data_IF_200136697036
#
_entry.id   IF_200136697036
#
_cell.length_a   1.000
_cell.length_b   1.000
_cell.length_c   1.000
_cell.angle_alpha   90.00
_cell.angle_beta   90.00
_cell.angle_gamma   90.00
#
_symmetry.space_group_name_H-M   'P 1'
#
loop_
_entity.id
_entity.type
_entity.pdbx_description
1 polymer ?
#
# COMPACT_ATOMS: atom_id res chain seq x y z
N UNK A 1 -25.20 4.08 10.01
CA UNK A 1 -24.28 2.94 9.58
C UNK A 1 -23.83 2.22 10.06
N UNK A 2 -23.80 1.07 10.41
CA UNK A 2 -22.59 0.09 10.91
C UNK A 2 -21.25 0.69 9.66
N UNK A 3 -19.97 0.71 10.21
CA UNK A 3 -18.91 1.02 9.53
C UNK A 3 -18.83 0.18 8.14
N UNK A 4 -18.08 0.99 7.21
CA UNK A 4 -18.45 0.30 5.92
C UNK A 4 -16.81 -1.02 6.18
N UNK A 5 -17.30 -2.61 6.07
CA UNK A 5 -15.92 -3.25 6.20
C UNK A 5 -15.21 -3.74 5.14
N UNK A 6 -14.33 -3.74 4.88
CA UNK A 6 -13.27 -4.24 3.19
C UNK A 6 -13.71 -5.56 3.24
N UNK A 7 -14.41 -6.97 4.46
CA UNK A 7 -15.40 -7.79 3.88
C UNK A 7 -16.33 -7.88 2.79
N UNK A 8 -17.22 -6.47 2.70
CA UNK A 8 -18.36 -6.73 2.41
C UNK A 8 -18.27 -6.59 0.53
N UNK A 9 -16.63 -6.06 0.27
CA UNK A 9 -16.40 -6.04 -1.07
C UNK A 9 -15.90 -7.52 -1.61
N UNK A 10 -15.88 -8.04 -0.86
CA UNK A 10 -14.88 -9.69 -1.32
C UNK A 10 -15.90 -10.61 -2.31
N UNK A 11 -15.09 -10.88 -3.11
CA UNK A 11 -15.67 -12.25 -4.12
C UNK A 11 -14.88 -13.01 -3.99
N UNK A 12 -13.71 -13.17 -3.82
CA UNK A 12 -12.92 -14.17 -3.42
C UNK A 12 -12.97 -13.97 -1.91
N UNK A 13 -13.24 -15.94 -1.25
CA UNK A 13 -13.26 -16.27 -0.08
C UNK A 13 -12.13 -17.38 0.24
N UNK A 14 -11.58 -17.57 1.02
CA UNK A 14 -10.59 -18.16 1.95
C UNK A 14 -11.09 -19.12 3.03
N UNK A 15 -10.68 -19.83 3.25
CA UNK A 15 -10.61 -21.62 3.91
C UNK A 15 -10.05 -22.10 3.91
N UNK A 16 -10.08 -22.96 5.63
CA UNK A 16 -9.46 -24.09 5.68
C UNK A 16 -10.50 -25.28 5.27
N UNK A 17 -9.91 -26.05 4.77
CA UNK A 17 -10.02 -27.53 3.86
C UNK A 17 -10.63 -28.16 5.42
N UNK A 18 -10.29 -27.92 6.53
CA UNK A 18 -10.82 -28.95 7.60
C UNK A 18 -11.76 -28.07 8.68
N UNK A 19 -12.06 -26.78 8.25
CA UNK A 19 -12.90 -25.76 8.63
C UNK A 19 -13.66 -25.42 7.37
N UNK A 20 -14.24 -26.14 6.46
CA UNK A 20 -15.27 -25.34 5.48
C UNK A 20 -16.52 -24.20 5.67
N UNK A 21 -16.81 -23.92 7.15
CA UNK A 21 -17.65 -22.65 7.53
C UNK A 21 -16.86 -21.64 7.73
N UNK A 22 -15.71 -21.93 8.24
CA UNK A 22 -15.42 -20.20 8.78
C UNK A 22 -14.50 -19.80 7.62
N UNK A 23 -14.53 -18.91 6.98
CA UNK A 23 -13.99 -17.54 6.61
C UNK A 23 -12.78 -17.20 7.12
N UNK A 24 -11.18 -17.77 6.74
CA UNK A 24 -10.14 -17.28 7.29
C UNK A 24 -9.63 -16.11 6.85
N UNK A 25 -9.88 -15.58 5.36
CA UNK A 25 -9.79 -14.28 4.83
C UNK A 25 -10.28 -14.18 3.12
N UNK A 26 -10.00 -12.96 2.49
CA UNK A 26 -10.47 -13.28 1.09
C UNK A 26 -10.41 -11.71 0.44
N UNK A 27 -9.98 -11.74 -0.97
CA UNK A 27 -10.10 -10.25 -1.42
C UNK A 27 -11.42 -10.03 -2.26
N UNK A 28 -11.68 -8.44 -2.90
CA UNK A 28 -11.92 -8.17 -3.55
C UNK A 28 -11.29 -8.05 -4.65
N UNK A 29 -11.35 -9.82 -5.99
CA UNK A 29 -10.49 -9.44 -7.39
C UNK A 29 -10.75 -8.32 -7.89
N UNK A 30 -9.78 -7.55 -8.43
CA UNK A 30 -9.30 -7.08 -8.98
C UNK A 30 -8.98 -7.55 -10.70
N UNK A 31 -9.14 -6.69 -11.56
CA UNK A 31 -8.55 -6.76 -12.97
C UNK A 31 -7.40 -7.07 -13.22
N UNK A 32 -6.77 -8.01 -13.02
CA UNK A 32 -5.23 -8.36 -13.42
C UNK A 32 -4.17 -9.00 -12.18
N UNK A 33 -4.95 -9.08 -11.04
CA UNK A 33 -4.59 -10.54 -10.19
C UNK A 33 -4.89 -11.99 -11.15
N UNK A 34 -3.84 -12.08 -11.21
CA UNK A 34 -3.46 -13.90 -11.43
C UNK A 34 -3.15 -14.49 -10.44
N UNK A 35 -3.59 -16.14 -10.35
CA UNK A 35 -3.36 -17.22 -9.84
C UNK A 35 -1.36 -17.13 -9.36
N UNK A 36 -0.60 -16.98 -10.53
CA UNK A 36 0.59 -16.23 -9.77
C UNK A 36 1.03 -14.88 -9.07
N UNK A 37 0.05 -14.22 -8.55
CA UNK A 37 -0.50 -12.94 -7.60
C UNK A 37 -0.76 -14.31 -6.33
N UNK A 38 -1.71 -14.55 -6.91
CA UNK A 38 -2.21 -15.36 -5.54
C UNK A 38 -1.06 -16.12 -4.91
N UNK A 39 -0.71 -17.53 -5.81
CA UNK A 39 0.50 -18.32 -5.13
C UNK A 39 1.17 -17.96 -4.32
N UNK A 40 1.94 -16.33 -4.70
CA UNK A 40 2.87 -15.94 -4.00
C UNK A 40 2.38 -15.71 -2.46
N UNK A 41 0.87 -15.50 -2.10
CA UNK A 41 0.29 -15.24 -0.77
C UNK A 41 0.22 -16.98 0.19
N UNK A 42 0.13 -17.66 -0.86
CA UNK A 42 -0.68 -18.96 -0.18
C UNK A 42 0.06 -20.63 -0.47
N UNK A 43 1.12 -20.18 -1.76
CA UNK A 43 2.08 -21.72 -2.30
C UNK A 43 1.50 -22.86 -2.23
N UNK A 44 -0.20 -22.90 -2.83
CA UNK A 44 -0.90 -23.88 -2.73
C UNK A 44 -2.09 -24.10 -3.90
N UNK A 45 -1.59 -22.88 -4.99
CA UNK A 45 -2.37 -22.51 -6.05
C UNK A 45 -1.62 -23.45 -7.40
N UNK A 46 -1.96 -23.54 -8.13
CA UNK A 46 -1.04 -23.68 -9.27
C UNK A 46 -0.74 -22.13 -9.61
N UNK A 47 0.84 -22.18 -9.90
CA UNK A 47 1.25 -20.93 -10.45
C UNK A 47 1.33 -20.96 -12.01
N UNK A 48 0.44 -19.82 -12.66
CA UNK A 48 0.29 -19.90 -13.62
C UNK A 48 -0.24 -18.42 -13.91
N UNK A 49 -0.17 -17.62 -14.91
CA UNK A 49 -0.37 -15.98 -15.12
C UNK A 49 -2.38 -16.32 -15.69
N UNK A 50 -2.47 -17.08 -15.53
CA UNK A 50 -4.50 -17.38 -15.90
C UNK A 50 -5.14 -15.90 -14.96
N UNK A 51 -6.14 -15.73 -15.27
CA UNK A 51 -6.84 -14.59 -14.32
C UNK A 51 -7.60 -15.82 -12.77
N UNK A 52 -7.41 -15.18 -11.63
CA UNK A 52 -8.08 -15.53 -11.00
C UNK A 52 -9.20 -15.25 -10.64
N UNK A 53 -10.02 -16.35 -10.59
CA UNK A 53 -11.46 -16.36 -10.40
C UNK A 53 -12.49 -16.08 -9.00
N UNK A 54 -13.21 -15.16 -9.29
CA UNK A 54 -14.22 -15.35 -8.02
C UNK A 54 -14.75 -16.25 -7.33
N UNK A 55 -14.49 -16.80 -6.05
CA UNK A 55 -14.93 -18.25 -5.82
C UNK A 55 -14.65 -18.44 -4.25
N UNK A 56 -14.69 -19.33 -4.03
CA UNK A 56 -14.02 -20.23 -2.76
C UNK A 56 -13.05 -21.07 -2.61
N UNK A 57 -11.71 -20.65 -1.90
CA UNK A 57 -10.37 -21.48 -2.01
C UNK A 57 -9.77 -22.10 -0.74
N UNK A 58 -10.12 -23.52 -0.88
CA UNK A 58 -9.16 -23.90 0.34
C UNK A 58 -8.07 -24.13 0.54
N UNK A 59 -7.27 -23.98 1.16
CA UNK A 59 -6.39 -24.65 1.89
C UNK A 59 -5.64 -25.79 2.24
N UNK A 60 -5.13 -26.56 1.69
CA UNK A 60 -4.87 -28.38 2.35
C UNK A 60 -3.42 -27.94 2.62
N UNK A 61 -3.24 -27.88 4.04
CA UNK A 61 -1.95 -28.20 4.44
C UNK A 61 -2.06 -29.26 5.50
N UNK A 62 -0.78 -30.46 5.61
CA UNK A 62 -0.67 -31.21 5.96
C UNK A 62 -0.43 -30.78 7.71
N UNK A 63 0.09 -29.76 8.04
CA UNK A 63 0.16 -29.36 8.93
C UNK A 63 -0.55 -27.83 9.82
N UNK A 64 -0.84 -27.96 10.60
CA UNK A 64 -1.43 -26.77 11.22
C UNK A 64 -0.88 -25.41 11.40
N UNK A 65 -1.63 -24.67 10.33
CA UNK A 65 -1.51 -23.22 10.11
C UNK A 65 -2.23 -21.99 11.22
N UNK A 66 -1.21 -21.17 11.34
CA UNK A 66 -2.02 -19.53 12.38
C UNK A 66 -2.41 -18.71 11.01
N UNK A 67 -3.32 -17.71 11.02
CA UNK A 67 -3.73 -16.70 10.39
C UNK A 67 -2.84 -15.55 10.77
N UNK A 68 -2.12 -15.08 9.87
CA UNK A 68 -1.10 -13.71 10.54
C UNK A 68 -2.07 -12.37 11.13
N UNK A 69 -1.87 -12.48 12.66
CA UNK A 69 -2.48 -11.23 13.06
C UNK A 69 -2.15 -10.12 13.47
N UNK A 70 -0.99 -10.11 12.79
CA UNK A 70 0.08 -8.69 12.94
C UNK A 70 -0.90 -7.07 12.85
N UNK A 71 -0.82 -6.40 13.47
CA UNK A 71 -1.46 -4.95 12.98
C UNK A 71 -0.38 -4.43 11.63
N UNK A 72 -1.23 -3.74 10.78
CA UNK A 72 -0.76 -2.69 9.75
C UNK A 72 -0.64 -1.59 10.00
N UNK A 73 -0.17 -0.48 9.12
CA UNK A 73 0.27 0.70 9.74
C UNK A 73 -1.20 1.58 9.05
N UNK A 74 -1.92 1.55 9.47
CA UNK A 74 -2.96 2.81 9.12
C UNK A 74 -2.27 3.75 8.79
N UNK A 75 -2.79 4.66 7.48
CA UNK A 75 -2.48 5.53 6.67
C UNK A 75 -3.62 6.53 7.17
N UNK A 76 -3.92 7.55 8.03
CA UNK A 76 -4.44 8.91 7.61
C UNK A 76 -3.99 9.55 6.36
N UNK A 77 -5.73 9.92 5.20
CA UNK A 77 -5.37 10.36 4.34
C UNK A 77 -4.88 12.08 4.20
N UNK A 78 -3.89 12.61 5.09
CA UNK A 78 -2.93 13.47 5.44
C UNK A 78 -1.91 14.08 4.36
N UNK A 79 -2.18 15.17 3.61
CA UNK A 79 -1.43 15.72 2.84
C UNK A 79 -0.26 16.20 3.71
N UNK A 80 1.22 15.38 3.57
CA UNK A 80 2.30 15.75 4.19
C UNK A 80 2.78 17.39 4.29
N UNK A 81 2.55 18.14 5.00
CA UNK A 81 3.18 19.69 4.59
C UNK A 81 3.94 19.88 5.41
N UNK A 82 5.34 20.39 4.53
CA UNK A 82 6.97 21.16 5.05
C UNK A 82 7.95 20.95 4.01
N UNK A 83 8.86 21.61 4.21
CA UNK A 83 9.92 22.48 3.32
C UNK A 83 10.98 21.21 2.63
N UNK A 84 10.91 19.89 3.45
CA UNK A 84 11.29 18.30 3.22
C UNK A 84 10.71 18.11 2.36
N UNK A 85 9.70 18.31 2.34
CA UNK A 85 7.93 17.25 1.54
C UNK A 85 8.46 17.69 0.21
N UNK A 86 8.65 19.46 0.01
CA UNK A 86 8.68 19.54 -1.44
C UNK A 86 9.92 19.21 -1.87
N UNK A 87 11.20 19.02 -1.37
CA UNK A 87 12.27 18.73 -1.72
C UNK A 87 12.42 17.27 -2.63
N UNK A 88 11.93 16.31 -2.14
CA UNK A 88 11.03 15.23 -2.30
C UNK A 88 10.16 15.04 -3.30
N UNK A 89 8.90 16.19 -3.31
CA UNK A 89 7.97 15.94 -4.38
C UNK A 89 8.69 16.46 -5.53
N UNK A 90 9.71 17.43 -5.53
CA UNK A 90 10.47 18.02 -6.98
C UNK A 90 11.34 16.56 -7.73
N UNK A 91 11.70 16.34 -6.53
CA UNK A 91 12.62 14.57 -6.79
C UNK A 91 11.93 13.59 -7.54
N UNK A 92 10.96 13.31 -7.40
CA UNK A 92 9.98 12.38 -7.21
C UNK A 92 9.23 12.46 -8.79
N UNK A 93 9.01 14.12 -9.06
CA UNK A 93 8.42 14.69 -10.18
C UNK A 93 9.20 14.89 -11.19
N UNK A 94 10.50 15.22 -11.22
CA UNK A 94 11.41 15.05 -12.34
C UNK A 94 11.65 13.48 -12.37
N UNK A 95 11.70 12.68 -11.45
CA UNK A 95 12.39 11.28 -11.79
C UNK A 95 11.66 10.49 -12.80
N UNK A 96 10.00 10.72 -12.11
CA UNK A 96 8.94 9.75 -13.05
C UNK A 96 8.03 10.43 -14.10
N UNK A 97 8.12 11.74 -13.95
CA UNK A 97 7.11 12.85 -14.76
C UNK A 97 5.94 12.08 -15.83
N UNK A 98 5.52 10.59 -14.96
CA UNK A 98 3.98 10.09 -15.27
C UNK A 98 3.37 9.34 -14.14
N UNK A 99 2.08 8.70 -13.96
CA UNK A 99 2.25 8.13 -12.95
C UNK A 99 2.59 6.82 -12.98
N UNK A 100 3.33 6.11 -12.26
CA UNK A 100 4.08 5.23 -12.09
C UNK A 100 3.21 3.94 -12.69
N UNK A 101 1.79 3.89 -12.12
CA UNK A 101 0.71 2.80 -11.99
C UNK A 101 -0.02 2.62 -13.54
N UNK A 102 -0.66 4.05 -13.60
CA UNK A 102 -1.58 4.09 -14.82
C UNK A 102 -0.47 4.39 -16.20
N UNK A 103 0.72 4.55 -16.15
CA UNK A 103 1.56 5.24 -17.18
C UNK A 103 1.05 6.53 -17.77
N UNK A 104 -0.44 7.17 -17.14
CA UNK A 104 -0.52 8.37 -17.49
C UNK A 104 0.54 9.53 -17.31
N UNK A 105 1.06 10.22 -18.43
CA UNK A 105 2.00 10.94 -18.85
C UNK A 105 1.11 12.81 -18.33
N UNK A 106 2.30 13.37 -17.20
CA UNK A 106 2.60 14.73 -17.24
C UNK A 106 2.44 15.09 -18.11
N UNK A 107 1.85 15.83 -18.96
CA UNK A 107 1.88 16.85 -20.20
C UNK A 107 2.73 18.01 -19.98
N UNK A 108 2.29 18.69 -18.80
CA UNK A 108 2.45 20.13 -18.44
C UNK A 108 3.55 20.09 -17.29
N UNK A 109 4.56 19.11 -17.27
CA UNK A 109 5.31 18.96 -16.02
C UNK A 109 6.58 19.77 -16.95
N UNK A 110 6.52 20.26 -18.15
CA UNK A 110 7.16 20.92 -18.43
C UNK A 110 7.53 22.28 -18.17
N UNK A 111 6.32 23.16 -17.72
CA UNK A 111 5.70 24.35 -17.17
C UNK A 111 5.44 24.15 -15.68
N UNK A 112 6.17 23.46 -15.17
CA UNK A 112 6.36 22.85 -13.74
C UNK A 112 4.80 23.37 -13.44
N UNK A 113 4.09 22.55 -13.92
CA UNK A 113 2.57 22.38 -13.32
C UNK A 113 1.85 20.72 -13.72
N UNK A 114 2.10 20.56 -12.11
CA UNK A 114 1.72 18.95 -11.82
C UNK A 114 0.82 18.42 -11.59
N UNK A 115 -0.24 19.23 -12.04
CA UNK A 115 -2.26 19.10 -11.80
C UNK A 115 -2.72 17.42 -12.23
N UNK A 116 -3.21 17.45 -10.79
CA UNK A 116 -4.06 16.02 -10.53
C UNK A 116 -2.84 14.57 -10.76
N UNK A 117 -1.29 15.14 -10.01
CA UNK A 117 -0.55 14.16 -10.04
C UNK A 117 0.21 14.44 -8.77
N UNK A 118 0.26 13.73 -7.85
CA UNK A 118 1.17 14.02 -6.54
C UNK A 118 2.21 12.75 -6.05
N UNK A 119 2.98 13.19 -5.38
CA UNK A 119 4.50 12.47 -5.14
C UNK A 119 3.92 11.77 -3.59
N UNK A 120 4.03 10.53 -4.21
CA UNK A 120 3.58 9.48 -2.66
C UNK A 120 4.66 8.75 -2.18
N UNK A 121 4.49 8.99 -0.68
CA UNK A 121 5.89 8.07 -0.04
C UNK A 121 5.05 6.42 0.12
N UNK A 122 5.78 5.67 -0.37
CA UNK A 122 5.86 3.88 0.00
C UNK A 122 5.57 3.77 1.24
N UNK A 123 6.34 4.29 1.90
CA UNK A 123 6.18 4.17 3.44
C UNK A 123 6.22 5.59 4.24
N UNK A 124 5.02 5.57 5.11
CA UNK A 124 3.94 6.74 4.95
C UNK A 124 5.02 7.22 6.17
N UNK A 125 5.24 8.79 5.82
CA UNK A 125 6.17 9.87 6.97
C UNK A 125 5.67 9.88 8.22
N UNK A 126 4.28 9.65 8.87
CA UNK A 126 3.47 9.40 10.05
C UNK A 126 4.48 8.39 11.04
N UNK A 127 4.71 7.45 10.61
CA UNK A 127 5.48 6.73 10.87
C UNK A 127 7.31 6.58 11.32
N UNK A 128 8.13 7.86 10.95
CA UNK A 128 9.23 7.74 10.95
C UNK A 128 9.63 7.47 12.30
N UNK A 129 9.31 7.26 13.65
CA UNK A 129 9.23 6.28 14.79
C UNK A 129 9.83 4.96 14.34
N UNK A 130 8.85 4.81 13.91
CA UNK A 130 8.45 2.65 13.74
C UNK A 130 9.82 2.23 12.41
N UNK A 131 9.59 3.57 11.39
CA UNK A 131 10.84 2.95 10.47
C UNK A 131 12.70 3.33 11.03
N UNK A 132 12.45 3.73 12.25
CA UNK A 132 13.82 3.86 13.03
C UNK A 132 13.95 2.77 13.80
N UNK A 133 13.06 2.39 14.57
CA UNK A 133 13.16 1.47 15.57
C UNK A 133 13.32 0.02 15.00
N UNK A 134 12.72 0.11 13.54
CA UNK A 134 12.71 -1.46 12.55
C UNK A 134 13.94 -1.39 11.78
N UNK A 135 14.68 -0.32 11.40
CA UNK A 135 15.68 0.28 10.31
C UNK A 135 15.27 0.17 9.33
N UNK A 136 14.24 0.67 9.31
CA UNK A 136 13.62 0.36 7.38
C UNK A 136 14.43 1.30 6.79
N UNK A 137 15.42 1.96 7.32
CA UNK A 137 16.44 3.04 6.43
C UNK A 137 17.66 1.79 5.98
N UNK A 138 17.70 0.72 6.44
CA UNK A 138 18.73 -0.57 5.54
C UNK A 138 18.72 -0.83 4.19
N UNK A 139 16.97 -0.77 3.65
CA UNK A 139 16.61 -0.49 2.43
C UNK A 139 17.29 0.20 1.13
N UNK A 140 17.19 1.62 1.76
CA UNK A 140 17.60 2.90 1.40
C UNK A 140 19.28 2.35 0.59
N UNK A 141 19.48 1.84 -0.83
CA UNK A 141 20.87 2.07 -1.51
C UNK A 141 21.67 3.16 -1.93
N UNK A 142 20.58 4.16 -1.59
CA UNK A 142 21.22 5.67 -2.19
C UNK A 142 20.96 6.56 -1.17
N UNK A 143 22.83 6.70 -0.16
CA UNK A 143 22.40 7.62 0.85
C UNK A 143 21.86 8.72 0.37
N UNK A 144 21.38 9.86 1.30
CA UNK A 144 21.32 11.46 1.29
C UNK A 144 22.63 11.96 1.30
N UNK A 145 22.92 12.51 0.33
CA UNK A 145 23.79 13.66 0.47
C UNK A 145 24.10 14.36 1.64
N UNK A 146 23.00 14.78 2.39
CA UNK A 146 23.58 15.13 3.90
C UNK A 146 22.72 13.78 4.78
N UNK A 147 24.06 13.67 5.94
CA UNK A 147 23.38 12.60 6.88
C UNK A 147 22.26 13.30 7.58
N UNK A 148 22.10 14.36 7.50
CA UNK A 148 21.28 15.13 8.60
C UNK A 148 19.57 15.27 8.14
N UNK A 149 19.49 14.82 6.76
CA UNK A 149 18.46 14.24 6.17
C UNK A 149 17.79 12.90 6.93
N UNK A 150 16.83 13.03 7.31
CA UNK A 150 16.48 11.30 7.29
C UNK A 150 16.15 10.46 5.90
N UNK A 151 16.33 9.17 5.93
CA UNK A 151 16.51 8.61 5.24
C UNK A 151 15.00 8.17 4.55
N UNK A 152 13.77 8.25 5.00
CA UNK A 152 11.90 8.56 4.95
C UNK A 152 12.05 9.15 4.04
N UNK A 153 12.55 10.41 3.67
CA UNK A 153 12.40 11.56 2.73
C UNK A 153 12.95 11.28 1.51
N UNK A 154 13.76 10.04 1.57
CA UNK A 154 14.42 9.96 0.08
C UNK A 154 13.58 10.25 -1.30
N UNK A 155 13.49 9.96 -2.29
CA UNK A 155 12.56 9.73 -3.50
C UNK A 155 12.50 8.58 -3.70
N UNK A 156 14.19 7.15 -3.13
CA UNK A 156 13.31 5.91 -2.94
C UNK A 156 12.22 5.25 -2.03
N UNK A 157 11.36 6.28 -1.55
CA UNK A 157 10.86 6.16 -1.01
C UNK A 157 9.44 6.79 -1.45
N UNK A 158 9.58 6.81 -2.80
CA UNK A 158 8.86 8.10 -3.30
C UNK A 158 8.32 6.95 -4.91
N UNK A 159 6.67 7.48 -4.51
CA UNK A 159 6.43 7.26 -6.71
C UNK A 159 5.54 8.65 -6.93
N UNK A 160 5.40 8.88 -8.59
CA UNK A 160 4.48 10.18 -8.65
C UNK A 160 3.38 8.80 -9.29
N UNK A 161 2.33 9.39 -8.59
CA UNK A 161 0.72 9.38 -9.04
C UNK A 161 -0.44 10.36 -9.58
N UNK A 162 -1.17 9.54 -9.96
CA UNK A 162 -2.55 10.41 -10.41
C UNK A 162 -3.48 10.42 -8.88
N UNK A 163 -3.71 11.44 -8.90
CA UNK A 163 -4.46 11.93 -7.20
C UNK A 163 -5.47 10.72 -7.09
N UNK A 164 -6.06 10.18 -7.74
CA UNK A 164 -7.45 9.21 -7.49
C UNK A 164 -6.71 8.36 -7.32
N UNK A 165 -5.03 8.15 -8.07
CA UNK A 165 -4.83 6.93 -7.41
C UNK A 165 -4.29 6.89 -6.19
N UNK A 166 -3.46 7.78 -6.34
CA UNK A 166 -2.41 8.29 -4.98
C UNK A 166 -3.09 8.14 -3.25
N UNK A 167 -4.66 8.17 -3.46
CA UNK A 167 -5.73 7.89 -2.33
C UNK A 167 -6.00 6.26 -2.12
N UNK A 168 -6.16 5.59 -3.41
CA UNK A 168 -5.94 4.26 -3.77
C UNK A 168 -4.90 3.55 -3.15
N UNK A 169 -3.89 3.94 -2.96
CA UNK A 169 -2.49 3.63 -2.73
C UNK A 169 -2.04 3.93 -1.59
N UNK A 170 -2.23 5.07 -0.86
CA UNK A 170 -2.26 4.96 0.66
C UNK A 170 -3.64 4.50 1.66
N UNK A 171 -4.65 4.20 0.87
CA UNK A 171 -5.56 3.30 1.44
C UNK A 171 -5.53 1.80 1.52
N UNK A 172 -4.21 1.48 0.82
CA UNK A 172 -3.88 0.08 0.26
C UNK A 172 -4.74 -0.74 -0.23
N UNK A 173 -5.71 0.08 -0.99
CA UNK A 173 -6.74 -0.31 -1.47
C UNK A 173 -6.16 -1.00 -3.26
N UNK A 174 -5.00 -0.87 -3.32
CA UNK A 174 -4.34 -1.27 -4.18
C UNK A 174 -2.59 -1.26 -3.97
N UNK A 175 -1.73 -2.12 -4.76
CA UNK A 175 -0.64 -2.46 -4.76
C UNK A 175 0.65 -2.23 -6.14
N UNK A 176 1.27 -2.28 -5.89
CA UNK A 176 2.38 -2.34 -6.73
C UNK A 176 3.62 -3.73 -6.87
N UNK A 177 3.17 -4.23 -7.87
CA UNK A 177 4.55 -5.80 -8.12
C UNK A 177 5.36 -5.13 -8.58
N UNK A 178 7.03 -5.16 -7.68
CA UNK A 178 7.96 -4.62 -8.76
C UNK A 178 8.42 -5.68 -10.07
N UNK A 179 7.96 -6.42 -10.13
CA UNK A 179 8.05 -7.44 -11.40
C UNK A 179 7.36 -6.57 -12.35
N UNK A 180 6.27 -5.77 -12.24
CA UNK A 180 5.33 -5.62 -13.51
C UNK A 180 5.81 -3.93 -13.51
N UNK A 181 6.87 -3.40 -13.50
CA UNK A 181 7.34 -1.74 -13.13
C UNK A 181 7.62 -1.64 -14.49
N UNK A 182 7.31 -0.72 -15.18
CA UNK A 182 8.24 0.04 -16.54
C UNK A 182 9.22 -0.17 -16.80
N UNK A 183 10.11 -0.40 -17.68
CA UNK A 183 11.92 -0.63 -17.85
C UNK A 183 12.37 1.11 -17.81
N UNK A 184 11.43 2.21 -17.77
CA UNK A 184 12.38 3.13 -17.66
C UNK A 184 12.80 3.20 -15.92
N UNK A 185 11.58 2.61 -15.02
CA UNK A 185 12.00 3.06 -13.86
C UNK A 185 13.00 1.79 -13.23
N UNK A 186 12.83 1.10 -13.71
CA UNK A 186 13.33 -0.67 -13.31
C UNK A 186 15.20 0.10 -13.57
N UNK A 187 15.48 0.94 -14.56
CA UNK A 187 16.85 1.19 -15.28
C UNK A 187 17.26 2.53 -14.46
N UNK A 188 16.61 3.32 -13.81
CA UNK A 188 16.61 4.52 -12.89
C UNK A 188 17.22 4.23 -11.46
N UNK A 189 18.59 4.39 -11.20
CA UNK A 189 19.32 4.05 -9.50
C UNK A 189 18.66 4.21 -8.55
N UNK A 190 17.67 5.55 -8.94
CA UNK A 190 17.07 6.21 -7.98
C UNK A 190 15.46 5.80 -7.71
N UNK A 191 15.18 4.42 -8.20
CA UNK A 191 13.76 3.81 -8.62
C UNK A 191 14.01 3.54 -6.89
N UNK A 192 12.19 3.59 -6.58
CA UNK A 192 11.95 2.87 -5.19
C UNK A 192 12.21 1.47 -5.13
N UNK A 193 13.21 1.39 -3.93
CA UNK A 193 13.39 0.38 -3.52
C UNK A 193 12.47 -1.04 -3.30
N UNK A 194 12.43 -1.99 -3.89
CA UNK A 194 11.67 -3.19 -4.06
C UNK A 194 11.27 -3.96 -2.90
N UNK A 195 12.09 -3.74 -2.17
CA UNK A 195 11.77 -3.49 -0.17
C UNK A 195 10.69 -3.21 0.24
N UNK A 196 10.59 -1.70 -0.31
CA UNK A 196 9.43 -1.26 0.10
C UNK A 196 8.08 -1.07 -0.63
N UNK A 197 8.11 -1.66 -2.02
CA UNK A 197 7.32 -1.81 -2.32
C UNK A 197 6.74 -3.36 -2.14
N UNK A 198 7.38 -4.07 -1.47
CA UNK A 198 6.75 -5.78 -0.71
C UNK A 198 6.34 -5.42 0.16
N UNK A 199 7.12 -4.20 1.26
CA UNK A 199 6.36 -3.81 1.99
C UNK A 199 4.85 -3.53 2.45
N UNK A 200 4.65 -2.44 0.97
CA UNK A 200 2.97 -1.69 1.11
C UNK A 200 2.61 -2.73 0.59
N UNK A 201 2.69 -3.97 -0.52
CA UNK A 201 2.38 -4.93 -0.58
C UNK A 201 1.42 -5.84 0.35
N UNK A 202 2.55 -6.46 1.55
CA UNK A 202 1.91 -6.96 2.51
C UNK A 202 0.90 -6.05 3.44
N UNK A 203 1.27 -4.95 3.72
CA UNK A 203 0.45 -3.76 4.14
C UNK A 203 -1.21 -4.00 3.54
N UNK A 204 -0.95 -4.18 1.76
CA UNK A 204 -2.75 -4.01 1.06
C UNK A 204 -3.21 -5.90 2.07
N UNK A 205 -2.53 -6.43 1.84
CA UNK A 205 -2.50 -8.16 1.98
C UNK A 205 -3.20 -8.01 3.67
N UNK A 206 -2.19 -7.62 4.84
CA UNK A 206 -2.88 -7.48 6.08
C UNK A 206 -4.20 -6.68 5.92
N UNK A 207 -4.45 -5.56 5.38
CA UNK A 207 -6.04 -5.04 5.64
C UNK A 207 -7.11 -5.56 5.00
N UNK A 208 -6.97 -5.94 3.42
CA UNK A 208 -7.58 -6.66 2.65
C UNK A 208 -8.07 -7.58 2.61
N UNK A 209 -7.19 -9.02 3.21
CA UNK A 209 -7.42 -10.14 3.56
C UNK A 209 -7.76 -10.49 4.75
N UNK A 210 -7.27 -10.13 5.23
CA UNK A 210 -7.97 -10.71 6.84
C UNK A 210 -9.59 -10.69 7.35
N UNK A 211 -9.52 -11.64 8.29
CA UNK A 211 -11.26 -11.53 8.21
C UNK A 211 -12.11 -10.44 8.94
N UNK A 212 -13.06 -9.97 8.77
CA UNK A 212 -13.89 -9.04 9.29
C UNK A 212 -14.16 -8.19 10.29
N UNK A 213 -13.04 -7.64 10.47
CA UNK A 213 -13.35 -6.96 11.93
C UNK A 213 -12.56 -5.26 11.82
N UNK A 214 -12.12 -4.87 10.33
CA UNK A 214 -11.84 -3.56 10.64
C UNK A 214 -11.72 -2.86 9.24
N UNK A 215 -12.38 -1.33 9.94
CA UNK A 215 -13.02 -0.70 9.18
C UNK A 215 -12.30 0.59 8.40
N UNK A 216 -12.91 0.84 7.26
CA UNK A 216 -12.42 1.57 6.03
C UNK A 216 -12.37 3.13 6.73
N UNK A 217 -10.70 2.99 6.46
CA UNK A 217 -10.45 5.22 7.14
C UNK A 217 -10.86 5.55 5.60
N UNK A 218 -11.59 6.25 5.28
CA UNK A 218 -12.12 6.96 4.21
C UNK A 218 -12.62 7.83 4.37
N UNK A 219 -12.53 9.24 3.16
CA UNK A 219 -12.87 10.57 3.69
C UNK A 219 -14.46 10.71 3.54
N UNK A 220 -15.39 9.45 3.70
CA UNK A 220 -16.86 9.54 3.87
C UNK A 220 -17.09 9.37 5.76
N UNK A 221 -16.99 10.27 6.31
CA UNK A 221 -17.26 10.63 7.79
C UNK A 221 -18.51 11.55 7.51
N UNK A 222 -19.84 10.81 7.87
CA UNK A 222 -20.96 10.97 8.30
C UNK A 222 -21.02 12.35 8.85
N UNK A 223 -22.03 13.39 8.54
CA UNK A 223 -22.37 14.31 9.23
C UNK A 223 -22.52 14.25 10.95
N UNK A 224 -21.76 14.99 11.78
CA UNK A 224 -21.68 14.58 13.19
C UNK A 224 -20.62 13.20 13.31
N UNK A 225 -19.87 12.72 12.75
CA UNK A 225 -18.54 11.86 13.36
C UNK A 225 -17.92 12.04 13.95
N UNK A 226 -17.62 11.43 14.96
CA UNK A 226 -16.30 12.30 15.57
C UNK A 226 -14.97 11.01 15.30
N UNK A 227 -14.32 12.38 14.35
CA UNK A 227 -12.92 12.02 13.19
C UNK A 227 -11.89 11.86 14.34
N UNK A 228 -12.24 12.42 14.62
CA UNK A 228 -10.92 12.37 16.25
C UNK A 228 -10.84 11.07 16.85
N UNK A 229 -12.16 10.81 17.59
CA UNK A 229 -12.54 9.84 17.92
C UNK A 229 -11.94 8.39 17.43
N UNK A 230 -12.44 8.56 15.93
CA UNK A 230 -12.20 7.40 14.50
C UNK A 230 -10.65 7.38 15.06
N UNK A 231 -9.98 8.38 14.45
CA UNK A 231 -8.39 8.04 14.52
C UNK A 231 -7.85 7.47 15.91
N UNK A 232 -8.40 8.42 17.18
CA UNK A 232 -7.83 7.47 18.36
C UNK A 232 -8.29 6.38 18.75
N UNK A 233 -9.34 5.48 18.31
CA UNK A 233 -9.27 3.87 18.08
C UNK A 233 -8.59 2.73 17.16
N UNK A 234 -7.84 3.73 16.43
CA UNK A 234 -7.19 3.50 15.60
C UNK A 234 -5.99 2.92 16.03
N UNK A 235 -5.08 1.67 15.19
CA UNK A 235 -3.85 1.26 16.20
C UNK A 235 -2.88 2.25 15.78
N UNK A 236 -1.94 2.75 17.07
CA UNK A 236 -1.28 4.14 16.86
C UNK A 236 -1.61 5.19 16.89
N UNK A 237 -2.24 5.55 16.94
CA UNK A 237 -3.13 6.99 16.91
C UNK A 237 -2.13 7.98 17.47
N UNK A 238 -1.33 7.87 18.48
CA UNK A 238 -0.24 9.17 18.60
C UNK A 238 0.50 9.55 17.64
N UNK A 239 1.07 8.74 16.34
CA UNK A 239 1.64 8.76 15.19
C UNK A 239 0.89 9.32 14.40
N UNK A 240 0.15 9.11 14.43
CA UNK A 240 -1.32 9.60 13.20
C UNK A 240 -1.81 11.52 13.40
N UNK A 241 -1.25 12.10 14.27
CA UNK A 241 -1.81 13.50 14.79
C UNK A 241 -0.34 14.25 14.20
N UNK A 242 0.44 14.00 13.78
CA UNK A 242 1.70 15.16 12.88
C UNK A 242 1.23 15.01 11.85
#
# INVERSE_FOLDING_TARGET
>A
MPPINRSRKRNVHIYDANDPTTVLGGLRLANGVTNASFYSLYSQIEKDDHPLQPGKYFIVAADPFNVNNEPWLVRTISYASGTGTQTFSDAVRSRDRRCIISGREALDADDDNWRGFEAAHIFPLAYEGYWSDYNYGRWITIPPANPTKGSIILMQNGLLLDSAIHQEFDGYDLSVNPDHLDQRLLNDPQRPVDQLLQWHFRQAVLVNMRGAREPIFGHGFPPGSDIVGDIFHGLRAAERMV
#
